data_IF_184883845302
#
_entry.id   IF_184883845302
#
_cell.length_a   1.000
_cell.length_b   1.000
_cell.length_c   1.000
_cell.angle_alpha   90.00
_cell.angle_beta   90.00
_cell.angle_gamma   90.00
#
_symmetry.space_group_name_H-M   'P 1'
#
loop_
_entity.id
_entity.type
_entity.pdbx_description
1 polymer ?
#
# COMPACT_ATOMS: atom_id res chain seq x y z
N UNK A 1 18.16 14.94 -8.98
CA UNK A 1 18.79 13.49 -8.72
C UNK A 1 19.88 14.26 -7.51
N UNK A 2 20.49 13.78 -6.55
CA UNK A 2 21.41 14.16 -6.16
C UNK A 2 22.58 12.64 -6.04
N UNK A 3 21.79 12.20 -5.89
CA UNK A 3 23.27 10.42 -6.33
C UNK A 3 23.31 9.89 -7.70
N UNK A 4 24.02 8.75 -8.26
CA UNK A 4 24.35 8.31 -9.73
C UNK A 4 23.55 7.67 -9.88
N UNK A 5 23.03 7.80 -10.85
CA UNK A 5 22.11 7.34 -11.65
C UNK A 5 22.68 5.97 -12.04
N UNK A 6 21.69 5.02 -11.69
CA UNK A 6 21.71 3.96 -12.61
C UNK A 6 21.04 2.99 -13.35
N UNK A 7 19.89 3.70 -12.95
CA UNK A 7 18.81 3.42 -14.51
C UNK A 7 17.80 4.24 -14.67
N UNK A 8 17.10 4.67 -15.55
CA UNK A 8 16.73 5.87 -16.24
C UNK A 8 15.64 5.69 -17.76
N UNK A 9 14.24 5.44 -17.50
CA UNK A 9 13.81 5.06 -18.66
C UNK A 9 11.87 5.46 -18.62
N UNK A 10 12.12 6.66 -19.53
CA UNK A 10 10.52 6.60 -19.53
C UNK A 10 9.46 6.09 -20.10
N UNK A 11 8.41 5.03 -19.44
CA UNK A 11 7.65 4.50 -20.44
C UNK A 11 6.00 5.17 -20.46
N UNK A 12 5.19 4.56 -21.19
CA UNK A 12 3.99 5.10 -21.43
C UNK A 12 3.55 5.60 -20.39
N UNK A 13 3.47 5.19 -19.09
CA UNK A 13 2.63 5.67 -17.55
C UNK A 13 3.71 6.78 -17.38
N UNK A 14 5.11 6.52 -17.18
CA UNK A 14 5.84 7.04 -16.27
C UNK A 14 7.40 7.08 -16.51
N UNK A 15 7.84 7.96 -15.45
CA UNK A 15 9.47 8.17 -15.60
C UNK A 15 9.96 7.07 -14.53
N UNK A 16 10.78 6.11 -14.37
CA UNK A 16 11.15 5.03 -13.80
C UNK A 16 12.90 5.96 -13.41
N UNK A 17 13.57 6.09 -12.48
CA UNK A 17 14.57 6.37 -12.07
C UNK A 17 14.99 5.54 -10.86
N UNK A 18 16.31 5.21 -11.10
CA UNK A 18 16.63 4.27 -9.92
C UNK A 18 18.55 5.16 -9.72
N UNK A 19 18.16 5.21 -8.27
CA UNK A 19 20.04 6.38 -7.75
C UNK A 19 20.34 5.09 -7.10
N UNK A 20 21.57 5.45 -6.58
CA UNK A 20 22.29 4.43 -5.90
C UNK A 20 23.37 5.53 -5.13
N UNK A 21 23.10 5.65 -4.07
CA UNK A 21 24.15 6.14 -2.57
C UNK A 21 24.43 5.13 -1.39
N UNK A 22 26.02 5.06 -2.01
CA UNK A 22 27.16 3.95 -1.63
C UNK A 22 26.09 2.37 -1.90
N UNK A 23 25.75 1.42 -0.59
CA UNK A 23 25.21 0.04 -1.10
C UNK A 23 23.67 0.35 -1.05
N UNK A 24 23.68 1.43 -0.34
CA UNK A 24 21.36 2.07 -0.68
C UNK A 24 20.93 1.95 -2.43
N UNK A 25 19.74 2.32 -2.71
CA UNK A 25 19.38 2.32 -3.77
C UNK A 25 17.63 3.12 -3.39
N UNK A 26 17.49 3.90 -4.38
CA UNK A 26 16.01 4.43 -4.74
C UNK A 26 15.43 4.53 -5.42
N UNK A 27 13.87 4.00 -5.47
CA UNK A 27 13.51 4.23 -6.81
C UNK A 27 12.17 5.51 -6.84
N UNK A 28 12.57 5.99 -7.79
CA UNK A 28 11.51 7.29 -8.07
C UNK A 28 10.67 7.17 -9.40
N UNK A 29 9.57 7.40 -9.38
CA UNK A 29 8.93 7.27 -10.49
C UNK A 29 8.04 8.58 -10.43
N UNK A 30 8.19 9.57 -11.18
CA UNK A 30 8.06 11.11 -12.18
C UNK A 30 8.26 11.79 -10.60
N UNK A 31 9.60 11.68 -10.44
CA UNK A 31 10.53 12.15 -8.90
C UNK A 31 10.52 11.87 -8.14
N UNK A 32 9.30 11.61 -7.58
CA UNK A 32 8.71 11.20 -6.30
C UNK A 32 9.35 9.82 -5.92
N UNK A 33 9.87 10.10 -4.37
CA UNK A 33 10.33 8.74 -3.99
C UNK A 33 9.24 7.48 -3.96
N UNK A 34 9.63 6.29 -4.33
CA UNK A 34 8.35 4.99 -3.93
C UNK A 34 9.18 4.01 -3.06
N UNK A 35 10.54 3.96 -2.64
CA UNK A 35 10.94 3.34 -1.85
C UNK A 35 12.98 3.84 -1.82
N UNK A 36 13.28 2.97 -0.52
CA UNK A 36 14.74 3.19 -0.34
C UNK A 36 14.77 2.05 0.31
N UNK A 37 15.82 1.05 -0.63
CA UNK A 37 16.85 -0.28 0.80
C UNK A 37 17.07 0.17 1.53
N UNK A 38 17.40 1.62 1.97
CA UNK A 38 17.65 1.71 3.45
C UNK A 38 16.69 1.53 4.07
N UNK A 39 15.17 1.55 3.86
CA UNK A 39 14.25 1.61 5.06
C UNK A 39 12.91 1.17 4.44
N UNK A 40 12.85 0.72 3.12
CA UNK A 40 11.07 -0.08 2.65
C UNK A 40 10.90 -1.13 3.60
N UNK A 41 11.60 -2.13 3.93
CA UNK A 41 11.05 -2.84 5.28
C UNK A 41 9.92 -2.12 6.62
N UNK A 42 10.13 -0.75 6.68
CA UNK A 42 8.96 0.10 7.37
C UNK A 42 8.21 0.39 6.76
N UNK A 43 7.75 0.23 5.50
CA UNK A 43 6.61 0.55 4.95
C UNK A 43 6.14 -0.52 4.39
N UNK A 44 6.89 -1.96 4.35
CA UNK A 44 6.58 -2.61 3.10
C UNK A 44 5.86 -4.09 4.60
N UNK A 45 6.71 -3.51 5.61
CA UNK A 45 6.20 -4.77 6.79
C UNK A 45 4.71 -4.19 7.30
N UNK A 46 4.82 -3.08 8.01
CA UNK A 46 2.92 -2.43 8.41
C UNK A 46 1.88 -2.70 7.12
N UNK A 47 2.30 -2.31 5.63
CA UNK A 47 1.77 -2.77 4.73
C UNK A 47 0.64 -3.57 4.45
N UNK A 48 1.91 -5.25 4.71
CA UNK A 48 1.55 -6.15 4.57
C UNK A 48 0.94 -6.89 6.13
N UNK A 49 1.40 -7.12 6.81
CA UNK A 49 1.54 -7.85 8.20
C UNK A 49 0.55 -7.68 9.18
N UNK A 50 0.15 -6.72 9.34
CA UNK A 50 -1.68 -6.12 9.81
C UNK A 50 -2.63 -7.02 9.26
N UNK A 51 -2.71 -6.80 7.79
CA UNK A 51 -4.22 -7.37 7.18
C UNK A 51 -3.54 -8.83 7.31
N UNK A 52 -2.76 -9.53 7.03
CA UNK A 52 -2.34 -10.94 6.88
C UNK A 52 -2.37 -11.43 7.68
N UNK A 53 -1.92 -10.74 9.00
CA UNK A 53 -2.16 -11.82 10.43
C UNK A 53 -3.95 -11.28 10.89
N UNK A 54 -4.55 -10.61 10.44
CA UNK A 54 -6.19 -10.55 11.14
C UNK A 54 -6.70 -11.43 10.70
N UNK A 55 -6.53 -12.12 9.28
CA UNK A 55 -7.10 -12.70 8.62
C UNK A 55 -7.44 -14.38 8.85
N UNK A 56 -8.58 -14.74 9.03
CA UNK A 56 -8.17 -16.40 9.53
C UNK A 56 -7.34 -17.68 8.62
N UNK A 57 -7.59 -17.06 7.20
CA UNK A 57 -7.53 -17.58 6.72
C UNK A 57 -6.87 -16.47 5.22
N UNK A 58 -5.47 -17.16 4.54
CA UNK A 58 -4.55 -16.37 3.95
C UNK A 58 -4.53 -16.76 2.41
N UNK A 59 -5.09 -17.78 1.69
CA UNK A 59 -4.95 -18.75 1.04
C UNK A 59 -4.31 -17.72 -0.41
N UNK A 60 -5.58 -16.71 -0.78
CA UNK A 60 -5.71 -15.88 -1.84
C UNK A 60 -5.30 -14.46 -1.89
N UNK A 61 -4.35 -14.00 -2.33
CA UNK A 61 -4.04 -12.72 -2.29
C UNK A 61 -4.33 -12.28 -3.08
N UNK A 62 -4.58 -10.67 -3.53
CA UNK A 62 -4.74 -9.82 -4.19
C UNK A 62 -3.64 -8.46 -4.35
N UNK A 63 -2.84 -8.09 -5.06
CA UNK A 63 -1.58 -6.85 -4.64
C UNK A 63 -1.99 -5.87 -6.20
N UNK A 64 -2.77 -4.66 -5.95
CA UNK A 64 -3.01 -3.49 -6.69
C UNK A 64 -1.94 -2.53 -6.43
N UNK A 65 -1.17 -2.59 -7.89
CA UNK A 65 0.60 -1.53 -7.47
C UNK A 65 0.91 -2.97 -7.19
N UNK A 66 2.11 -2.20 -6.18
CA UNK A 66 3.48 -3.03 -6.24
C UNK A 66 4.33 -3.59 -6.96
N UNK A 67 4.35 -3.11 -8.17
CA UNK A 67 5.15 -3.58 -9.30
C UNK A 67 6.95 -3.62 -9.06
N UNK A 68 7.43 -3.38 -7.92
CA UNK A 68 8.78 -3.35 -7.53
C UNK A 68 8.70 -4.59 -7.12
N UNK A 69 7.59 -5.64 -6.19
CA UNK A 69 7.13 -7.02 -5.50
C UNK A 69 7.99 -6.95 -4.23
N UNK A 70 7.89 -6.17 -3.35
CA UNK A 70 8.38 -5.88 -1.91
C UNK A 70 7.16 -6.19 -1.03
N UNK A 71 5.96 -5.36 -1.50
CA UNK A 71 5.00 -6.10 -0.61
C UNK A 71 4.60 -7.81 -0.87
N UNK A 72 5.14 -8.03 -2.28
CA UNK A 72 4.71 -9.49 -2.85
C UNK A 72 5.78 -10.16 -1.72
N UNK A 73 6.87 -9.75 -1.71
CA UNK A 73 7.94 -10.54 -0.48
C UNK A 73 7.48 -10.77 1.18
N UNK A 74 7.14 -9.81 1.27
CA UNK A 74 6.27 -9.83 2.69
C UNK A 74 5.06 -11.10 2.49
N UNK A 75 4.14 -10.71 1.86
CA UNK A 75 3.04 -11.87 1.42
C UNK A 75 3.74 -13.51 1.37
N UNK A 76 4.86 -13.63 0.28
CA UNK A 76 5.18 -15.13 0.44
C UNK A 76 5.85 -15.40 1.57
N UNK A 77 6.25 -14.83 2.80
CA UNK A 77 6.53 -15.06 4.11
C UNK A 77 5.67 -16.17 5.21
N UNK A 78 4.27 -15.81 3.94
CA UNK A 78 3.42 -17.01 4.53
C UNK A 78 3.06 -17.89 3.91
N UNK A 79 3.20 -19.37 4.65
CA UNK A 79 3.50 -20.64 4.00
C UNK A 79 2.27 -20.96 3.69
N UNK A 80 1.48 -20.59 4.17
CA UNK A 80 -0.71 -20.95 3.88
C UNK A 80 -1.07 -20.14 2.76
N UNK A 81 -0.16 -18.91 2.26
CA UNK A 81 -0.72 -18.80 0.81
C UNK A 81 -0.40 -19.84 -0.34
N UNK A 82 -1.43 -19.52 -0.83
CA UNK A 82 -1.52 -20.39 -2.41
C UNK A 82 -1.29 -19.68 -3.60
N UNK A 83 -2.26 -18.44 -3.72
CA UNK A 83 -2.11 -17.66 -5.11
C UNK A 83 -1.83 -16.42 -4.94
N UNK A 84 -1.24 -15.64 -5.37
CA UNK A 84 -0.95 -14.30 -5.44
C UNK A 84 -1.35 -13.45 -6.72
N UNK A 85 -2.32 -12.73 -7.07
CA UNK A 85 -2.97 -12.00 -8.04
C UNK A 85 -1.85 -10.70 -7.76
N UNK A 86 -0.97 -10.28 -8.69
CA UNK A 86 -0.53 -8.75 -8.42
C UNK A 86 -0.79 -8.10 -10.47
N UNK A 87 -1.09 -7.08 -9.73
CA UNK A 87 -2.04 -6.20 -10.78
C UNK A 87 -0.95 -5.04 -11.15
N UNK A 88 -0.02 -4.56 -11.66
CA UNK A 88 0.83 -3.02 -11.98
C UNK A 88 0.15 -2.99 -13.48
N UNK A 89 0.13 -1.42 -13.53
CA UNK A 89 -0.35 -0.73 -14.71
C UNK A 89 1.12 -0.74 -16.13
N UNK A 90 2.38 -1.08 -15.51
CA UNK A 90 3.68 -0.77 -15.94
C UNK A 90 4.20 -2.00 -16.31
N UNK A 91 4.04 -2.65 -17.77
CA UNK A 91 4.96 -4.08 -17.35
C UNK A 91 6.54 -3.67 -17.66
N UNK A 92 6.58 -2.25 -18.02
CA UNK A 92 8.65 -2.10 -17.73
C UNK A 92 9.00 -2.24 -15.73
N UNK A 93 7.82 -1.51 -14.97
CA UNK A 93 8.00 -2.25 -14.04
C UNK A 93 8.42 -3.36 -13.35
N UNK A 94 7.40 -4.06 -13.51
CA UNK A 94 7.11 -6.05 -13.20
C UNK A 94 8.42 -6.43 -13.72
N UNK A 95 8.85 -5.70 -15.09
CA UNK A 95 9.88 -7.25 -15.86
C UNK A 95 11.26 -6.45 -14.69
N UNK A 96 11.60 -4.96 -14.49
CA UNK A 96 12.55 -4.51 -13.47
C UNK A 96 12.44 -5.36 -12.15
N UNK A 97 11.16 -5.67 -11.64
CA UNK A 97 11.21 -5.96 -10.39
C UNK A 97 11.83 -7.88 -10.47
N UNK A 98 11.53 -8.18 -11.82
CA UNK A 98 11.98 -9.74 -11.89
C UNK A 98 13.22 -9.96 -12.41
N UNK A 99 14.32 -9.12 -12.77
CA UNK A 99 15.50 -8.96 -13.71
C UNK A 99 16.33 -8.13 -13.36
N UNK A 100 16.03 -6.94 -12.50
CA UNK A 100 17.22 -5.68 -12.80
C UNK A 100 17.81 -6.18 -11.47
N UNK A 101 19.17 -6.54 -10.73
CA UNK A 101 20.00 -7.02 -9.82
C UNK A 101 19.46 -6.38 -8.77
N UNK A 102 19.69 -4.91 -8.94
CA UNK A 102 19.32 -4.14 -7.46
C UNK A 102 17.36 -4.36 -6.99
N UNK A 103 16.75 -4.75 -7.80
CA UNK A 103 14.83 -4.91 -7.19
C UNK A 103 15.07 -6.63 -7.62
N UNK A 104 15.50 -7.14 -8.12
CA UNK A 104 15.53 -8.88 -7.99
C UNK A 104 16.01 -9.14 -6.65
N UNK A 105 17.38 -8.61 -5.77
CA UNK A 105 17.90 -8.46 -4.44
C UNK A 105 17.26 -8.32 -3.29
N UNK A 106 16.11 -6.94 -4.17
CA UNK A 106 15.90 -6.34 -2.76
C UNK A 106 14.13 -6.76 -2.54
N UNK A 107 13.58 -7.39 -3.64
CA UNK A 107 12.57 -8.30 -3.53
C UNK A 107 12.58 -9.64 -3.21
N UNK A 108 13.98 -10.29 -2.99
CA UNK A 108 14.31 -11.62 -2.97
C UNK A 108 13.54 -12.87 -4.01
N UNK A 109 13.79 -11.85 -4.81
CA UNK A 109 13.18 -12.86 -6.51
C UNK A 109 11.50 -13.22 -6.24
N UNK A 110 10.80 -12.39 -5.30
CA UNK A 110 9.04 -12.61 -5.11
C UNK A 110 8.49 -12.42 -6.56
N UNK A 111 8.96 -11.76 -7.19
CA UNK A 111 7.76 -11.84 -8.56
C UNK A 111 8.36 -13.16 -9.54
N UNK A 112 8.82 -13.95 -9.07
CA UNK A 112 9.25 -15.16 -9.94
C UNK A 112 8.92 -16.41 -9.13
N UNK A 113 8.36 -16.15 -7.85
CA UNK A 113 7.88 -17.63 -7.37
C UNK A 113 6.37 -17.98 -7.94
N UNK A 114 6.05 -19.15 -8.29
CA UNK A 114 5.65 -20.34 -8.97
C UNK A 114 4.00 -20.13 -8.45
N UNK A 115 3.86 -19.39 -7.22
CA UNK A 115 2.27 -18.64 -6.18
C UNK A 115 1.89 -17.55 -7.13
N UNK A 116 2.42 -16.99 -8.00
CA UNK A 116 2.17 -15.77 -8.24
C UNK A 116 2.07 -15.11 -9.91
N UNK A 117 0.81 -15.18 -10.00
CA UNK A 117 0.44 -14.58 -11.34
C UNK A 117 0.31 -12.46 -11.76
N UNK A 118 1.14 -12.27 -12.13
CA UNK A 118 1.34 -11.23 -12.77
C UNK A 118 0.46 -10.65 -13.92
N UNK A 119 -0.33 -9.46 -14.09
CA UNK A 119 -1.27 -8.88 -15.03
C UNK A 119 -1.19 -7.30 -14.81
N UNK A 120 -0.39 -7.15 -16.25
CA UNK A 120 0.04 -5.65 -16.57
C UNK A 120 -1.27 -4.64 -16.93
N UNK A 121 -2.07 -4.24 -16.03
CA UNK A 121 -3.48 -3.68 -16.28
C UNK A 121 -3.64 -2.76 -15.74
N UNK A 122 -4.99 -2.14 -15.82
CA UNK A 122 -5.23 -0.90 -14.66
C UNK A 122 -6.22 -1.64 -13.79
N UNK A 123 -5.50 -1.61 -12.24
CA UNK A 123 -6.77 -2.17 -11.46
C UNK A 123 -7.90 -1.86 -11.28
N UNK A 124 -8.77 -1.16 -11.68
CA UNK A 124 -9.76 -0.89 -12.29
C UNK A 124 -10.56 -1.23 -13.13
N UNK A 125 -10.04 -1.64 -14.05
CA UNK A 125 -10.36 -2.58 -15.17
C UNK A 125 -10.31 -4.24 -15.12
N UNK A 126 -8.91 -4.10 -14.27
CA UNK A 126 -8.90 -5.70 -13.78
C UNK A 126 -10.34 -6.74 -12.57
N UNK A 127 -9.96 -5.80 -11.43
CA UNK A 127 -11.75 -5.77 -11.02
C UNK A 127 -12.94 -5.75 -11.08
N UNK A 128 -13.32 -5.20 -12.72
CA UNK A 128 -13.85 -5.41 -13.84
C UNK A 128 -14.18 -6.35 -14.41
N UNK A 129 -12.65 -6.96 -14.68
CA UNK A 129 -12.61 -8.43 -15.24
C UNK A 129 -12.64 -9.72 -14.81
N UNK A 130 -12.12 -9.35 -13.27
CA UNK A 130 -11.58 -10.52 -11.92
C UNK A 130 -13.39 -10.99 -11.62
N UNK A 131 -13.53 -12.48 -11.58
CA UNK A 131 -14.39 -12.83 -10.72
C UNK A 131 -13.84 -13.66 -9.54
N UNK A 132 -12.72 -13.64 -9.01
CA UNK A 132 -11.95 -14.39 -8.08
C UNK A 132 -12.15 -13.66 -6.79
N UNK A 133 -12.27 -14.79 -6.05
CA UNK A 133 -12.13 -14.01 -4.22
C UNK A 133 -10.93 -14.18 -3.75
N UNK A 134 -10.66 -13.17 -2.72
CA UNK A 134 -9.07 -13.02 -2.02
C UNK A 134 -9.54 -12.90 -0.47
N UNK A 135 -8.37 -13.21 0.15
CA UNK A 135 -8.85 -13.33 1.65
C UNK A 135 -7.93 -11.72 1.69
N UNK A 136 -7.06 -11.43 1.55
CA UNK A 136 -6.03 -10.33 1.68
C UNK A 136 -6.33 -9.51 0.12
N UNK A 137 -6.48 -8.25 0.33
CA UNK A 137 -6.63 -7.38 -0.59
C UNK A 137 -5.47 -6.45 -0.26
N UNK A 138 -4.59 -5.83 -1.05
CA UNK A 138 -3.12 -4.99 -1.28
C UNK A 138 -3.40 -3.99 -1.67
N UNK A 139 -3.73 -2.49 -1.48
CA UNK A 139 -3.62 -1.49 -2.42
C UNK A 139 -2.48 -0.79 -2.49
N UNK A 140 -1.23 -0.89 -3.25
CA UNK A 140 0.02 -0.38 -2.91
C UNK A 140 0.05 0.46 -4.31
N UNK A 141 -0.54 1.46 -4.22
CA UNK A 141 -0.77 2.44 -5.23
C UNK A 141 0.14 3.67 -5.21
N UNK A 142 0.79 4.47 -6.07
CA UNK A 142 1.19 5.26 -6.01
C UNK A 142 0.12 6.76 -5.62
N UNK A 143 0.25 7.75 -4.20
CA UNK A 143 0.04 8.85 -4.15
C UNK A 143 -1.08 9.61 -5.15
N UNK A 144 -2.14 9.91 -4.76
CA UNK A 144 -3.22 10.47 -5.53
C UNK A 144 -2.93 11.76 -6.32
N UNK A 145 -2.11 12.16 -6.97
CA UNK A 145 -1.28 13.53 -7.58
C UNK A 145 -2.42 13.77 -8.70
N UNK A 146 -3.08 12.89 -8.95
CA UNK A 146 -3.66 13.16 -10.13
C UNK A 146 -4.94 12.74 -10.17
N UNK A 147 -6.18 12.94 -11.26
CA UNK A 147 -7.54 12.82 -11.12
C UNK A 147 -7.77 11.23 -10.91
N UNK A 148 -6.85 11.00 -12.15
CA UNK A 148 -6.71 9.10 -12.36
C UNK A 148 -6.24 8.50 -11.37
N UNK A 149 -5.14 8.68 -10.98
CA UNK A 149 -5.02 7.90 -9.17
C UNK A 149 -5.79 8.19 -8.47
N UNK A 150 -6.42 9.40 -8.08
CA UNK A 150 -7.51 9.72 -7.01
C UNK A 150 -8.69 9.09 -7.45
N UNK A 151 -9.36 8.59 -8.56
CA UNK A 151 -10.19 7.31 -9.06
C UNK A 151 -9.93 6.11 -8.13
N UNK A 152 -8.67 5.68 -8.58
CA UNK A 152 -8.27 4.19 -7.33
C UNK A 152 -8.19 4.14 -5.82
N UNK A 153 -8.62 5.42 -5.08
CA UNK A 153 -9.51 5.52 -3.90
C UNK A 153 -10.55 5.79 -4.09
N UNK A 154 -11.05 5.91 -4.75
CA UNK A 154 -12.61 6.53 -5.16
C UNK A 154 -13.40 5.23 -3.78
N UNK A 155 -14.86 5.89 -3.61
CA UNK A 155 -15.78 5.05 -2.92
C UNK A 155 -16.41 3.99 -3.73
N UNK A 156 -16.62 3.99 -5.41
CA UNK A 156 -16.61 2.89 -6.27
C UNK A 156 -15.75 2.08 -6.41
N UNK A 157 -14.01 2.76 -6.00
CA UNK A 157 -12.93 1.39 -6.46
C UNK A 157 -13.19 0.38 -5.06
N UNK A 158 -13.24 1.23 -3.59
CA UNK A 158 -13.93 0.60 -2.80
C UNK A 158 -14.70 -0.76 -2.50
N UNK A 159 -15.80 0.42 -3.20
CA UNK A 159 -17.54 -0.94 -3.68
C UNK A 159 -17.09 -2.28 -4.65
N UNK A 160 -16.25 -2.19 -5.55
CA UNK A 160 -15.63 -2.69 -6.29
C UNK A 160 -15.05 -3.88 -5.79
N UNK A 161 -13.50 -3.26 -5.01
CA UNK A 161 -12.84 -4.35 -3.93
C UNK A 161 -13.66 -5.13 -3.47
N UNK A 162 -14.29 -4.41 -2.45
CA UNK A 162 -15.34 -5.36 -1.25
C UNK A 162 -15.69 -6.24 -2.29
N UNK A 163 -16.29 -6.75 -3.18
CA UNK A 163 -17.01 -8.07 -3.75
C UNK A 163 -16.43 -8.72 -4.10
N UNK A 164 -14.50 -8.80 -4.79
CA UNK A 164 -13.74 -9.61 -4.30
C UNK A 164 -13.24 -10.43 -2.89
N UNK A 165 -13.68 -9.50 -1.52
CA UNK A 165 -13.21 -9.33 -0.81
C UNK A 165 -14.20 -10.81 0.24
N UNK A 166 -13.30 -12.14 0.76
CA UNK A 166 -13.74 -13.41 1.35
C UNK A 166 -15.01 -12.88 2.66
N UNK A 167 -15.59 -13.62 3.15
CA UNK A 167 -16.37 -13.26 3.87
C UNK A 167 -15.96 -12.88 5.21
N UNK A 168 -14.32 -13.00 5.88
CA UNK A 168 -13.59 -12.20 6.94
C UNK A 168 -12.46 -11.88 6.28
N UNK A 169 -12.44 -11.22 4.94
CA UNK A 169 -11.05 -10.86 4.14
C UNK A 169 -10.96 -9.26 4.84
N UNK A 170 -9.63 -9.15 4.84
CA UNK A 170 -8.99 -7.56 4.52
C UNK A 170 -8.50 -6.73 3.62
N UNK A 171 -9.04 -5.71 3.58
CA UNK A 171 -8.01 -5.22 2.62
C UNK A 171 -7.36 -3.55 3.56
N UNK A 172 -6.07 -3.37 2.55
CA UNK A 172 -4.88 -2.70 3.66
C UNK A 172 -4.64 -1.80 2.42
N UNK A 173 -4.82 -0.46 2.35
CA UNK A 173 -4.52 0.40 1.39
C UNK A 173 -3.37 1.48 2.17
N UNK A 174 -2.17 1.51 1.17
CA UNK A 174 -1.74 2.88 1.70
C UNK A 174 -2.22 4.18 1.54
N UNK A 175 -1.84 5.34 2.46
CA UNK A 175 -2.58 6.52 2.76
C UNK A 175 -1.61 7.59 3.09
N UNK A 176 -0.86 8.04 2.53
CA UNK A 176 -0.19 9.22 2.15
C UNK A 176 0.52 9.49 3.96
N UNK A 177 1.30 10.96 3.95
CA UNK A 177 2.00 10.99 4.83
C UNK A 177 0.90 11.66 6.28
N UNK A 178 0.58 11.01 7.09
CA UNK A 178 -0.35 11.28 8.23
C UNK A 178 0.09 12.80 8.97
N UNK A 179 0.89 12.92 8.62
CA UNK A 179 1.39 14.66 8.86
C UNK A 179 1.62 16.08 8.10
N UNK A 180 1.76 15.90 6.68
CA UNK A 180 1.73 16.31 5.61
C UNK A 180 0.33 16.39 4.97
N UNK A 181 -0.06 15.21 4.41
CA UNK A 181 -1.34 15.01 4.11
C UNK A 181 -2.25 13.96 4.71
N UNK A 182 -2.67 15.20 6.18
CA UNK A 182 -3.39 14.26 6.88
C UNK A 182 -4.71 14.61 6.46
N UNK A 183 -5.32 15.47 5.79
CA UNK A 183 -6.77 15.76 4.98
C UNK A 183 -6.57 14.07 4.17
N UNK A 184 -5.61 13.81 3.17
CA UNK A 184 -5.88 13.01 2.33
C UNK A 184 -5.62 11.99 3.09
N UNK A 185 -5.23 11.59 4.25
CA UNK A 185 -4.86 10.18 4.90
C UNK A 185 -6.68 10.12 5.71
N UNK A 186 -7.25 11.66 5.87
CA UNK A 186 -8.97 11.04 6.97
C UNK A 186 -9.63 10.93 5.24
N UNK A 187 -9.19 11.58 4.29
CA UNK A 187 -10.19 11.12 3.56
C UNK A 187 -10.29 9.68 2.52
N UNK A 188 -9.03 9.09 2.70
CA UNK A 188 -9.05 7.63 2.13
C UNK A 188 -9.51 7.27 3.13
N UNK A 189 -9.56 6.91 4.56
CA UNK A 189 -10.19 6.52 5.70
C UNK A 189 -12.01 6.41 5.87
N UNK A 190 -11.96 7.76 5.47
CA UNK A 190 -13.87 7.84 5.46
C UNK A 190 -14.19 7.43 4.49
N UNK A 191 -13.86 7.42 2.91
CA UNK A 191 -14.17 6.59 1.89
C UNK A 191 -13.69 5.62 1.88
N UNK A 192 -13.03 4.71 2.78
CA UNK A 192 -13.32 3.17 3.10
C UNK A 192 -14.18 2.89 4.09
N UNK A 193 -14.50 3.85 5.47
CA UNK A 193 -15.64 3.60 5.98
C UNK A 193 -17.64 3.33 5.05
N UNK A 194 -16.97 4.95 4.24
CA UNK A 194 -18.78 5.08 3.55
C UNK A 194 -18.62 3.59 2.72
N UNK A 195 -17.41 3.37 1.94
CA UNK A 195 -17.81 2.42 1.27
C UNK A 195 -18.54 0.58 2.05
N UNK A 196 -18.19 0.81 3.42
CA UNK A 196 -19.59 -0.43 4.37
C UNK A 196 -17.99 -0.97 4.91
N UNK A 197 -16.59 -0.33 4.76
CA UNK A 197 -15.74 -1.07 5.85
C UNK A 197 -15.69 -0.97 7.41
N UNK A 198 -15.72 -1.67 8.66
CA UNK A 198 -14.86 -0.77 9.34
C UNK A 198 -13.55 -1.11 9.33
N UNK A 199 -13.26 0.48 9.43
CA UNK A 199 -11.63 0.69 9.37
C UNK A 199 -10.92 1.58 10.27
N UNK A 200 -9.69 1.07 10.76
CA UNK A 200 -8.41 0.97 11.53
C UNK A 200 -7.62 1.63 10.81
N UNK A 201 -7.14 2.97 11.22
CA UNK A 201 -6.29 3.69 10.44
C UNK A 201 -4.75 3.34 11.54
N UNK A 202 -3.60 3.40 11.14
CA UNK A 202 -2.39 3.42 11.42
C UNK A 202 -1.19 3.65 10.84
N UNK A 203 0.09 4.27 11.40
CA UNK A 203 1.25 4.92 10.92
C UNK A 203 2.53 4.60 11.58
N UNK A 204 3.21 5.10 10.39
CA UNK A 204 5.15 5.01 11.48
C UNK A 204 5.47 5.78 10.53
N UNK A 205 6.75 6.30 11.34
CA UNK A 205 7.73 7.03 10.47
C UNK A 205 8.73 6.38 9.70
N UNK A 206 8.76 6.49 7.99
CA UNK A 206 9.57 5.84 7.25
C UNK A 206 10.69 7.01 6.89
N UNK A 207 11.86 6.83 7.48
CA UNK A 207 12.96 8.00 7.58
C UNK A 207 12.99 8.58 6.05
N UNK A 208 13.04 7.62 4.42
CA UNK A 208 12.71 8.62 3.89
C UNK A 208 11.30 9.18 2.88
N UNK A 209 10.59 9.02 3.40
CA UNK A 209 9.61 8.90 3.14
C UNK A 209 8.66 9.98 4.14
N UNK A 210 8.70 10.00 5.38
CA UNK A 210 8.15 10.91 6.41
C UNK A 210 7.45 10.00 7.64
N UNK A 211 6.06 10.48 7.56
CA UNK A 211 5.11 9.97 8.64
C UNK A 211 4.18 9.20 7.94
N UNK A 212 4.36 7.95 7.66
CA UNK A 212 3.65 7.45 6.51
C UNK A 212 2.31 6.62 6.99
N UNK A 213 0.67 6.69 6.48
CA UNK A 213 -0.35 6.32 7.33
C UNK A 213 -0.35 5.03 6.21
N UNK A 214 -1.59 4.26 6.54
CA UNK A 214 -2.64 2.99 6.35
C UNK A 214 -3.76 2.80 7.03
N UNK A 215 -4.32 2.47 6.21
CA UNK A 215 -5.95 2.38 6.66
C UNK A 215 -6.29 0.39 6.02
N UNK A 216 -6.72 0.03 7.20
CA UNK A 216 -6.78 -1.73 7.46
C UNK A 216 -8.51 -1.42 7.52
N UNK A 217 -8.96 -1.55 6.15
CA UNK A 217 -10.34 -1.98 6.27
C UNK A 217 -11.01 -3.86 6.57
N UNK A 218 -11.62 -4.21 7.60
CA UNK A 218 -12.38 -5.90 7.32
C UNK A 218 -13.86 -5.40 6.82
N UNK A 219 -14.42 -6.77 6.79
CA UNK A 219 -15.66 -6.87 6.42
C UNK A 219 -16.28 -7.52 8.17
N UNK A 220 -17.61 -7.34 8.45
CA UNK A 220 -18.36 -8.24 9.62
C UNK A 220 -18.03 -8.01 11.23
N UNK A 221 -16.76 -6.85 11.26
CA UNK A 221 -16.06 -7.07 12.55
C UNK A 221 -16.19 -5.25 12.46
N UNK A 222 -16.45 -4.95 13.99
CA UNK A 222 -16.51 -3.48 14.75
C UNK A 222 -15.03 -3.53 15.07
N UNK A 223 -14.56 -1.87 14.56
CA UNK A 223 -13.33 -1.52 15.18
C UNK A 223 -13.16 -1.73 15.87
N UNK A 224 -13.39 -1.94 17.09
CA UNK A 224 -12.96 -2.10 18.73
C UNK A 224 -12.57 -3.44 18.53
N UNK A 225 -12.91 -4.37 18.10
CA UNK A 225 -12.85 -5.75 17.80
C UNK A 225 -11.81 -6.36 17.02
N UNK A 226 -11.31 -5.37 15.35
CA UNK A 226 -10.32 -5.28 15.38
C UNK A 226 -9.30 -4.93 15.62
N UNK A 227 -8.91 -3.93 16.37
CA UNK A 227 -8.04 -3.54 17.24
C UNK A 227 -8.22 -4.30 18.19
N UNK A 228 -8.83 -4.98 18.78
CA UNK A 228 -8.45 -5.98 20.21
C UNK A 228 -8.00 -6.75 19.44
N UNK A 229 -8.03 -7.78 18.20
CA UNK A 229 -7.90 -8.72 17.72
C UNK A 229 -6.29 -8.53 17.43
N UNK A 230 -5.80 -7.14 16.68
CA UNK A 230 -4.40 -6.63 16.42
C UNK A 230 -3.65 -6.80 17.38
N UNK A 231 -4.05 -6.74 18.45
CA UNK A 231 -2.94 -6.35 20.01
C UNK A 231 -2.93 -7.55 20.48
N UNK A 232 -3.04 -8.70 19.93
CA UNK A 232 -3.08 -9.96 20.28
C UNK A 232 -2.40 -10.86 18.88
N UNK A 233 -1.95 -10.21 17.64
CA UNK A 233 -1.11 -10.49 16.77
C UNK A 233 0.19 -11.12 17.23
N UNK A 234 0.59 -12.56 16.84
CA UNK A 234 2.24 -12.50 17.19
C UNK A 234 2.72 -12.50 15.85
N UNK A 235 4.14 -11.93 15.48
CA UNK A 235 4.77 -12.12 14.61
C UNK A 235 6.11 -12.89 14.47
N UNK A 236 6.29 -13.37 15.83
CA UNK A 236 7.26 -14.34 15.76
C UNK A 236 7.82 -15.57 15.18
N UNK A 237 7.27 -15.95 14.00
CA UNK A 237 7.53 -16.96 13.27
C UNK A 237 7.53 -16.02 11.88
N UNK A 238 7.59 -14.48 11.48
CA UNK A 238 7.81 -14.55 10.75
C UNK A 238 9.45 -13.59 10.51
N UNK A 239 9.86 -13.83 9.94
CA UNK A 239 11.46 -12.82 9.39
C UNK A 239 11.02 -11.43 9.47
N UNK A 240 11.15 -10.80 10.48
CA UNK A 240 10.51 -8.95 10.11
C UNK A 240 11.73 -8.49 10.82
N UNK A 241 11.94 -7.05 10.43
CA UNK A 241 13.07 -6.11 10.47
C UNK A 241 12.67 -4.87 11.31
N UNK A 242 10.99 -4.81 11.61
CA UNK A 242 10.42 -3.51 11.98
C UNK A 242 9.52 -4.26 12.65
N UNK A 243 8.91 -4.75 11.77
CA UNK A 243 7.44 -5.28 12.71
C UNK A 243 7.32 -5.93 14.02
N UNK A 244 6.36 -5.77 14.92
CA UNK A 244 6.71 -6.99 16.13
C UNK A 244 5.61 -6.03 16.88
N UNK A 245 5.07 -7.00 17.74
CA UNK A 245 3.72 -6.54 18.73
C UNK A 245 4.19 -5.38 19.10
N UNK A 246 4.81 -4.76 19.93
CA UNK A 246 5.08 -3.20 20.40
C UNK A 246 5.19 -2.18 19.40
N UNK A 247 5.55 -2.48 18.02
CA UNK A 247 5.89 -1.29 16.90
C UNK A 247 3.91 -1.77 16.16
N UNK A 248 3.39 -2.62 16.25
CA UNK A 248 2.00 -2.58 15.82
C UNK A 248 1.28 -1.91 16.93
N UNK A 249 1.55 -2.20 17.82
CA UNK A 249 0.49 -1.26 19.54
C UNK A 249 0.98 0.39 19.08
N UNK A 250 2.18 0.79 18.77
CA UNK A 250 2.63 1.89 18.78
C UNK A 250 1.77 2.57 17.90
N UNK A 251 1.89 1.78 16.60
CA UNK A 251 0.98 2.98 14.99
C UNK A 251 0.23 2.43 15.19
N UNK A 252 -1.27 2.39 16.01
CA UNK A 252 -2.24 2.19 16.31
C UNK A 252 -2.52 3.99 16.95
N UNK A 253 -1.61 4.38 17.59
CA UNK A 253 -1.90 5.31 18.39
C UNK A 253 -0.96 6.87 17.30
N UNK A 254 -2.12 7.75 17.59
CA UNK A 254 -2.09 9.12 16.90
C UNK A 254 -2.22 10.49 18.05
N UNK A 255 -1.07 11.25 17.50
CA UNK A 255 -1.13 12.44 18.53
C UNK A 255 -2.19 13.31 17.80
N UNK A 256 -2.90 14.06 19.10
CA UNK A 256 -4.01 14.84 19.41
C UNK A 256 -4.10 15.32 17.99
N UNK A 257 -3.28 16.75 17.71
CA UNK A 257 -2.76 17.06 16.23
C UNK A 257 -3.02 16.49 14.95
N UNK A 258 -2.98 14.85 14.92
CA UNK A 258 -3.27 14.10 14.28
C UNK A 258 -4.87 13.62 13.69
N UNK A 259 -5.26 13.56 14.88
CA UNK A 259 -6.94 13.27 15.02
C UNK A 259 -7.80 14.11 14.52
N UNK A 260 -7.90 15.29 14.20
CA UNK A 260 -8.96 16.42 13.27
C UNK A 260 -9.48 15.65 11.92
N UNK A 261 -10.49 15.54 12.29
CA UNK A 261 -11.35 15.29 11.03
C UNK A 261 -12.68 15.73 10.57
N UNK A 262 -12.64 17.18 11.07
CA UNK A 262 -13.51 18.06 11.12
C UNK A 262 -13.89 18.49 9.22
N UNK A 263 -14.49 18.51 7.99
CA UNK A 263 -14.85 19.04 6.94
C UNK A 263 -13.95 18.28 5.75
N UNK A 264 -14.07 16.99 6.05
CA UNK A 264 -13.43 16.01 5.28
C UNK A 264 -14.60 15.28 4.72
N UNK A 265 -14.44 15.50 3.46
CA UNK A 265 -15.34 15.04 2.76
C UNK A 265 -14.82 13.59 1.70
N UNK A 266 -15.86 12.56 1.33
CA UNK A 266 -15.17 11.68 0.70
C UNK A 266 -15.11 11.45 -0.64
N UNK A 267 -14.15 10.87 -1.06
CA UNK A 267 -13.66 10.80 -2.81
C UNK A 267 -14.68 9.71 -3.51
N UNK A 268 -14.89 10.42 -4.40
CA UNK A 268 -16.23 9.65 -5.69
C UNK A 268 -15.10 10.35 -6.52
N UNK A 269 -15.62 9.56 -7.52
CA UNK A 269 -15.43 9.47 -9.03
C UNK A 269 -15.62 10.58 -9.64
N UNK A 270 -16.90 11.23 -9.33
CA UNK A 270 -17.25 12.52 -9.94
C UNK A 270 -16.92 13.66 -8.57
N UNK A 271 -16.53 13.75 -7.72
CA UNK A 271 -16.22 14.93 -6.80
C UNK A 271 -14.74 14.35 -6.25
N UNK A 272 -13.46 14.04 -7.40
CA UNK A 272 -12.05 14.06 -6.56
C UNK A 272 -11.36 14.90 -5.86
N UNK A 273 -11.98 14.48 -4.77
CA UNK A 273 -11.67 15.48 -3.82
C UNK A 273 -9.92 14.96 -3.05
N UNK A 274 -9.75 13.95 -3.06
CA UNK A 274 -8.55 13.56 -2.62
C UNK A 274 -7.34 14.08 -3.35
N UNK A 275 -7.58 14.59 -4.52
CA UNK A 275 -6.31 14.82 -5.20
C UNK A 275 -6.06 16.74 -4.43
N UNK A 276 -7.21 17.09 -4.08
CA UNK A 276 -7.21 18.52 -3.98
C UNK A 276 -6.37 18.59 -2.23
N UNK A 277 -7.11 17.84 -1.47
CA UNK A 277 -6.39 17.57 -0.04
C UNK A 277 -4.96 16.85 -0.20
N UNK A 278 -4.30 15.75 -1.21
CA UNK A 278 -3.15 15.55 -1.37
C UNK A 278 -2.25 17.02 -1.90
N UNK A 279 -2.70 17.51 -3.03
CA UNK A 279 -1.57 18.58 -2.80
C UNK A 279 -1.85 19.90 -2.18
N UNK A 280 -2.54 19.91 -1.61
CA UNK A 280 -2.16 20.65 -0.47
C UNK A 280 -1.53 20.74 0.48
N UNK A 281 -1.43 19.25 1.03
CA UNK A 281 -0.78 18.87 1.68
C UNK A 281 1.38 18.65 1.18
N UNK A 282 1.03 18.34 0.00
CA UNK A 282 2.26 18.61 -0.66
C UNK A 282 3.03 19.62 -1.21
N UNK A 283 1.90 21.13 -1.24
CA UNK A 283 2.55 22.13 -1.54
C UNK A 283 3.21 23.09 -0.04
N UNK A 284 2.55 22.50 1.17
CA UNK A 284 3.55 23.20 2.72
C UNK A 284 4.59 22.71 3.35
N UNK A 285 4.90 21.22 2.44
CA UNK A 285 6.01 20.57 2.09
C UNK A 285 7.80 21.10 2.27
N UNK A 286 6.83 22.19 0.51
CA UNK A 286 7.76 22.83 -0.71
C UNK A 286 8.63 23.97 -0.07
N UNK A 287 8.21 24.55 0.71
CA UNK A 287 7.82 26.27 1.37
C UNK A 287 8.90 26.22 2.45
#
# INVERSE_FOLDING_TARGET
>A
YKDKIIYEKQTKYQKIVITQWKQYYWLFINKNIQFSTYDEYRYHEPLVHPAMSLVPHRENVLILGGGDGLALREVLKYHDVKHVVLVDIDPVMTELAKSFYVLLDANRGSMNDPRVVIYNMDAFKFLTLDSSIYDVIIVDLPDPKSVELSKLYSKSFYEMAIKHMSRYGAIVTQSCDVFMENRAFWCINKTMEEAGLSVVPYHNYVPTMGDWGWNLGVKNLKKDEIIKRLKYIDFDNLDTRFIDNNALLSMLNFGRDLTNKEDIEINTVLNPVLQRYYMHGYEMDLD
#
